data_IF_836406420582
#
_entry.id   IF_836406420582
#
_cell.length_a   1.000
_cell.length_b   1.000
_cell.length_c   1.000
_cell.angle_alpha   90.00
_cell.angle_beta   90.00
_cell.angle_gamma   90.00
#
_symmetry.space_group_name_H-M   'P 1'
#
loop_
_entity.id
_entity.type
_entity.pdbx_description
1 polymer ?
#
# COMPACT_ATOMS: atom_id res chain seq x y z
N UNK A 1 -38.61 65.26 -10.29
CA UNK A 1 -37.85 63.91 -10.43
C UNK A 1 -37.81 63.48 -9.33
N UNK A 2 -38.37 62.55 -8.25
CA UNK A 2 -37.82 62.27 -6.83
C UNK A 2 -37.13 61.01 -7.21
N UNK A 3 -35.84 60.53 -7.84
CA UNK A 3 -35.31 59.34 -7.15
C UNK A 3 -34.98 58.63 -6.26
N UNK A 4 -36.42 57.70 -6.14
CA UNK A 4 -36.81 56.73 -4.88
C UNK A 4 -35.49 56.29 -4.77
N UNK A 5 -34.19 56.37 -3.86
CA UNK A 5 -33.04 56.11 -3.21
C UNK A 5 -32.94 54.90 -2.26
N UNK A 6 -34.47 54.70 -1.93
CA UNK A 6 -34.80 53.16 -1.43
C UNK A 6 -34.61 52.02 -2.12
N UNK A 7 -35.08 52.04 -2.84
CA UNK A 7 -34.88 50.61 -4.21
C UNK A 7 -33.15 50.26 -4.48
N UNK A 8 -32.03 50.89 -5.02
CA UNK A 8 -30.65 50.90 -4.92
C UNK A 8 -30.16 50.56 -3.77
N UNK A 9 -30.50 50.80 -2.49
CA UNK A 9 -30.56 50.50 -0.91
C UNK A 9 -30.43 49.03 -0.41
N UNK A 10 -31.94 48.80 -0.68
CA UNK A 10 -32.76 47.43 -0.51
C UNK A 10 -31.51 46.45 -1.27
N UNK A 11 -30.88 46.55 -2.43
CA UNK A 11 -30.43 45.71 -2.84
C UNK A 11 -28.90 45.61 -2.45
N UNK A 12 -28.07 46.75 -2.40
CA UNK A 12 -26.51 46.76 -1.87
C UNK A 12 -27.24 45.79 -0.49
N UNK A 13 -27.83 45.89 0.71
CA UNK A 13 -28.01 45.17 1.54
C UNK A 13 -28.44 43.60 1.54
N UNK A 14 -28.57 42.88 0.39
CA UNK A 14 -29.25 42.19 0.18
C UNK A 14 -28.09 41.18 -0.34
N UNK A 15 -27.02 41.50 -1.27
CA UNK A 15 -26.38 41.38 -1.67
C UNK A 15 -24.93 40.69 -0.23
N UNK A 16 -24.87 41.98 0.56
CA UNK A 16 -23.91 42.11 1.67
C UNK A 16 -24.07 40.36 2.52
N UNK A 17 -25.40 40.00 2.81
CA UNK A 17 -25.56 38.32 3.42
C UNK A 17 -24.90 37.48 2.77
N UNK A 18 -24.44 37.34 1.56
CA UNK A 18 -24.24 36.61 0.52
C UNK A 18 -22.46 36.33 0.77
N UNK A 19 -22.12 36.99 1.65
CA UNK A 19 -20.75 36.46 1.98
C UNK A 19 -20.15 35.88 3.14
N UNK A 20 -21.12 35.27 3.59
CA UNK A 20 -21.35 34.21 4.70
C UNK A 20 -20.29 33.42 3.98
N UNK A 21 -18.78 33.23 4.15
CA UNK A 21 -18.02 32.31 3.89
C UNK A 21 -17.89 31.01 4.66
N UNK A 22 -18.03 29.91 3.74
CA UNK A 22 -18.10 28.48 4.48
C UNK A 22 -16.65 28.30 5.62
N UNK A 23 -16.70 28.40 6.86
CA UNK A 23 -15.98 28.28 7.33
C UNK A 23 -15.79 27.09 7.18
N UNK A 24 -14.33 26.75 6.60
CA UNK A 24 -13.63 25.45 6.53
C UNK A 24 -14.14 24.18 7.55
N UNK A 25 -15.17 23.93 7.53
CA UNK A 25 -15.57 22.91 8.55
C UNK A 25 -14.58 21.42 8.77
N UNK A 26 -12.95 21.55 8.10
CA UNK A 26 -12.17 20.57 8.57
C UNK A 26 -11.92 20.96 9.57
N UNK A 27 -12.96 19.93 10.58
CA UNK A 27 -12.74 19.24 11.81
C UNK A 27 -10.98 18.82 12.18
N UNK A 28 -10.59 18.92 13.19
CA UNK A 28 -9.75 18.63 13.42
C UNK A 28 -9.87 17.21 13.64
N UNK A 29 -9.71 16.53 12.22
CA UNK A 29 -9.49 15.04 12.22
C UNK A 29 -8.26 14.80 11.83
N UNK A 30 -7.17 14.14 13.71
CA UNK A 30 -6.16 13.98 13.79
C UNK A 30 -5.47 12.57 12.28
N UNK A 31 -5.05 13.66 11.50
CA UNK A 31 -4.49 12.61 9.81
C UNK A 31 -2.97 11.50 10.46
N UNK A 32 -3.34 11.19 11.91
CA UNK A 32 -2.04 9.76 12.40
C UNK A 32 -2.64 8.80 11.52
N UNK A 33 -2.14 8.98 10.38
CA UNK A 33 -1.57 7.30 9.67
C UNK A 33 -1.36 6.27 10.40
N UNK A 34 -2.24 5.09 10.68
CA UNK A 34 -2.46 3.85 11.21
C UNK A 34 -1.00 3.15 11.12
N UNK A 35 -0.29 2.59 11.33
CA UNK A 35 0.56 1.53 11.09
C UNK A 35 0.58 0.67 10.33
N UNK A 36 1.19 0.11 9.06
CA UNK A 36 0.88 -0.60 8.45
C UNK A 36 0.80 -2.40 9.08
N UNK A 37 -0.15 -3.15 8.88
CA UNK A 37 -0.26 -4.20 9.17
C UNK A 37 -0.32 -5.13 8.30
N UNK A 38 0.86 -5.87 7.64
CA UNK A 38 1.03 -6.87 6.69
C UNK A 38 0.90 -8.23 7.13
N UNK A 39 0.16 -8.18 8.68
CA UNK A 39 0.41 -9.59 9.08
C UNK A 39 -0.67 -10.72 8.26
N UNK A 40 -0.43 -11.80 8.13
CA UNK A 40 -1.68 -12.70 7.83
C UNK A 40 -0.75 -13.57 6.28
N UNK A 41 -1.82 -14.39 5.75
CA UNK A 41 -1.31 -14.92 4.78
C UNK A 41 -1.18 -14.59 3.01
N UNK A 42 -0.24 -14.40 2.61
CA UNK A 42 -0.32 -13.73 1.10
C UNK A 42 -0.24 -14.71 0.48
N UNK A 43 -1.00 -14.97 -1.00
CA UNK A 43 -1.03 -15.63 -2.07
C UNK A 43 -0.38 -15.04 -3.54
N UNK A 44 0.41 -15.22 -4.21
CA UNK A 44 0.71 -14.44 -5.38
C UNK A 44 -0.14 -14.83 -6.08
N UNK A 45 -0.57 -13.71 -6.96
CA UNK A 45 -1.43 -13.76 -8.23
C UNK A 45 -0.65 -13.12 -9.26
N UNK A 46 0.09 -12.35 -9.01
CA UNK A 46 0.97 -11.79 -10.58
C UNK A 46 2.19 -12.07 -10.39
N UNK A 47 3.25 -12.22 -11.15
CA UNK A 47 4.62 -12.43 -11.54
C UNK A 47 5.13 -11.95 -12.72
N UNK A 48 5.75 -10.21 -12.43
CA UNK A 48 6.15 -9.89 -13.58
C UNK A 48 7.69 -9.81 -13.71
N UNK A 49 8.61 -10.03 -14.99
CA UNK A 49 9.95 -9.75 -14.79
C UNK A 49 10.28 -8.97 -16.15
N UNK A 50 10.89 -7.61 -14.98
CA UNK A 50 11.12 -6.32 -16.46
C UNK A 50 9.86 -6.03 -17.36
N UNK A 51 8.41 -6.18 -16.45
CA UNK A 51 7.30 -5.89 -16.69
C UNK A 51 6.84 -6.95 -18.01
N UNK A 52 7.13 -7.51 -18.46
CA UNK A 52 6.69 -8.84 -18.73
C UNK A 52 5.82 -10.07 -17.84
N UNK A 53 4.93 -10.17 -18.37
CA UNK A 53 4.19 -10.85 -17.35
C UNK A 53 4.17 -11.92 -17.39
N UNK A 54 4.92 -13.24 -16.33
CA UNK A 54 5.13 -14.68 -16.35
C UNK A 54 4.50 -15.27 -15.80
N UNK A 55 2.50 -14.71 -15.04
CA UNK A 55 2.20 -16.15 -14.30
C UNK A 55 1.59 -16.27 -15.44
N UNK A 56 0.94 -16.55 -16.67
CA UNK A 56 0.84 -17.36 -17.78
C UNK A 56 1.73 -18.98 -18.07
N UNK A 57 2.77 -18.32 -17.58
CA UNK A 57 3.81 -19.81 -17.31
C UNK A 57 4.49 -20.06 -16.65
N UNK A 58 4.12 -19.78 -15.18
CA UNK A 58 4.58 -20.04 -14.19
C UNK A 58 3.23 -20.70 -13.25
N UNK A 59 3.63 -21.84 -12.56
CA UNK A 59 2.70 -22.21 -11.66
C UNK A 59 3.04 -21.23 -10.42
N UNK A 60 1.91 -20.45 -10.16
CA UNK A 60 1.66 -19.69 -8.88
C UNK A 60 0.86 -20.52 -8.12
N UNK A 61 -0.03 -21.23 -8.29
CA UNK A 61 -1.33 -22.04 -6.88
C UNK A 61 -0.71 -22.15 -5.78
N UNK A 62 1.00 -22.43 -6.14
CA UNK A 62 1.03 -23.01 -4.27
C UNK A 62 1.95 -21.93 -3.43
N UNK A 63 2.47 -21.14 -4.50
CA UNK A 63 3.57 -20.07 -3.79
C UNK A 63 2.90 -19.21 -2.26
N UNK A 64 3.06 -18.75 -0.94
CA UNK A 64 2.80 -18.22 -0.05
C UNK A 64 4.03 -17.64 0.81
N UNK A 65 3.51 -16.78 1.31
CA UNK A 65 4.48 -15.86 2.46
C UNK A 65 3.24 -15.78 3.16
N UNK A 66 3.79 -16.04 4.93
CA UNK A 66 2.93 -15.84 5.66
C UNK A 66 4.00 -14.96 6.71
N UNK A 67 2.95 -13.95 7.13
CA UNK A 67 4.08 -12.89 7.75
C UNK A 67 2.95 -13.10 9.64
N UNK A 68 3.81 -13.21 10.05
CA UNK A 68 3.07 -13.90 11.73
C UNK A 68 3.34 -12.19 12.59
N UNK A 69 2.35 -12.15 13.72
CA UNK A 69 2.29 -11.24 15.02
C UNK A 69 3.72 -10.88 15.57
N UNK A 70 4.29 -12.03 15.63
CA UNK A 70 5.91 -12.24 15.86
C UNK A 70 7.05 -11.88 15.45
N UNK A 71 6.60 -11.26 14.51
CA UNK A 71 7.68 -10.77 13.33
C UNK A 71 8.10 -11.56 12.48
N UNK A 72 8.33 -13.25 12.35
CA UNK A 72 8.44 -14.10 12.09
C UNK A 72 7.42 -14.10 10.27
N UNK A 73 8.35 -15.01 9.62
CA UNK A 73 7.70 -15.01 8.25
C UNK A 73 7.85 -16.80 7.97
N UNK A 74 6.81 -17.46 6.87
CA UNK A 74 7.51 -18.59 6.51
C UNK A 74 6.93 -18.44 5.12
N UNK A 75 7.36 -19.75 4.25
CA UNK A 75 7.44 -19.53 2.52
C UNK A 75 7.08 -20.70 2.22
N UNK A 76 6.38 -20.64 1.57
CA UNK A 76 5.94 -22.32 0.43
C UNK A 76 6.45 -22.08 -0.69
N UNK A 77 6.83 -22.86 -0.80
CA UNK A 77 8.02 -23.09 -2.01
C UNK A 77 7.80 -23.35 -3.38
N UNK A 78 7.72 -22.37 -4.13
CA UNK A 78 7.79 -23.60 -5.55
C UNK A 78 8.49 -21.80 -7.08
N UNK A 79 8.67 -21.43 -6.72
CA UNK A 79 9.18 -20.05 -7.28
C UNK A 79 10.81 -19.21 -7.16
N UNK A 80 11.58 -18.42 -8.01
CA UNK A 80 12.89 -18.17 -7.55
C UNK A 80 12.34 -16.46 -6.63
N UNK A 81 12.15 -16.64 -5.45
CA UNK A 81 11.83 -15.45 -4.46
C UNK A 81 13.39 -14.72 -3.65
N UNK A 82 13.50 -14.01 -3.18
CA UNK A 82 14.76 -13.43 -2.79
C UNK A 82 15.23 -14.09 -1.36
N UNK A 83 14.48 -14.41 -0.50
CA UNK A 83 14.46 -15.00 0.35
C UNK A 83 14.01 -16.68 0.14
N UNK A 84 15.26 -18.05 1.02
CA UNK A 84 15.03 -19.58 0.54
C UNK A 84 14.66 -19.73 1.91
N UNK A 85 14.33 -19.53 2.74
CA UNK A 85 14.26 -19.63 3.96
C UNK A 85 13.45 -18.92 4.90
N UNK A 86 12.92 -19.78 5.28
CA UNK A 86 11.91 -18.83 6.82
C UNK A 86 12.83 -17.75 7.41
N UNK A 87 12.36 -17.17 8.10
CA UNK A 87 13.04 -15.59 8.76
C UNK A 87 12.13 -14.65 9.41
N UNK A 88 12.98 -13.94 9.80
CA UNK A 88 12.55 -12.74 10.53
C UNK A 88 11.92 -11.47 9.61
N UNK A 89 11.17 -10.49 9.29
CA UNK A 89 10.49 -9.81 8.71
C UNK A 89 10.30 -8.36 9.24
N UNK A 90 11.13 -7.32 8.48
CA UNK A 90 10.77 -5.46 9.24
C UNK A 90 10.18 -4.56 8.19
N UNK A 91 9.62 -3.83 8.53
CA UNK A 91 9.25 -2.60 7.53
C UNK A 91 10.29 -1.48 7.84
N UNK A 92 10.70 -0.80 6.83
CA UNK A 92 11.28 0.40 6.50
C UNK A 92 11.11 1.44 7.47
N UNK A 93 9.98 1.18 7.62
CA UNK A 93 9.28 2.40 8.29
C UNK A 93 7.87 1.98 8.60
N UNK A 94 7.10 1.74 10.23
CA UNK A 94 5.66 1.69 10.41
C UNK A 94 4.89 1.74 9.12
N UNK A 95 4.50 3.25 9.38
CA UNK A 95 3.27 3.81 8.60
C UNK A 95 3.55 4.47 7.50
N UNK A 96 5.19 4.87 6.80
CA UNK A 96 5.08 4.94 5.50
C UNK A 96 6.57 4.06 4.72
N UNK A 97 5.83 2.44 4.75
CA UNK A 97 7.14 1.94 4.32
C UNK A 97 7.03 2.28 3.01
N UNK A 98 8.50 1.80 2.10
CA UNK A 98 9.11 2.18 1.14
C UNK A 98 9.59 0.43 0.98
N UNK A 99 10.16 -0.43 1.91
CA UNK A 99 11.12 -1.41 1.77
C UNK A 99 10.44 -2.64 3.07
N UNK A 100 10.36 -3.60 2.39
CA UNK A 100 10.38 -4.99 3.50
C UNK A 100 11.67 -5.39 3.38
N UNK A 101 12.02 -5.71 5.08
CA UNK A 101 13.98 -6.19 4.92
C UNK A 101 13.20 -7.80 5.38
N UNK A 102 13.92 -8.36 4.67
CA UNK A 102 13.32 -9.63 5.44
C UNK A 102 15.07 -10.25 5.79
N UNK A 103 15.18 -11.34 6.64
CA UNK A 103 16.48 -11.78 7.20
C UNK A 103 16.29 -13.05 7.41
N UNK A 104 16.55 -14.09 6.31
CA UNK A 104 16.46 -15.25 6.07
C UNK A 104 17.03 -16.32 7.58
N UNK A 105 16.57 -17.41 7.81
CA UNK A 105 17.42 -18.17 9.06
C UNK A 105 18.68 -18.27 8.64
N UNK A 106 19.83 -18.35 9.12
CA UNK A 106 20.79 -19.17 8.48
C UNK A 106 21.93 -18.24 7.74
N UNK A 107 21.30 -16.84 7.59
CA UNK A 107 22.24 -16.19 6.65
C UNK A 107 22.06 -14.48 7.52
N UNK A 108 23.60 -14.22 7.54
CA UNK A 108 23.56 -12.81 8.40
C UNK A 108 23.08 -11.80 7.38
N UNK A 109 23.21 -11.29 6.55
CA UNK A 109 22.61 -10.45 5.67
C UNK A 109 21.07 -10.22 5.01
N UNK A 110 20.76 -8.73 5.42
CA UNK A 110 19.14 -9.05 4.92
C UNK A 110 19.18 -8.39 3.73
N UNK A 111 18.14 -9.52 2.91
CA UNK A 111 17.44 -9.18 1.84
C UNK A 111 16.52 -7.94 2.01
N UNK A 112 16.35 -7.08 0.58
CA UNK A 112 15.69 -6.56 0.86
C UNK A 112 14.77 -5.93 -0.37
N UNK A 113 13.49 -6.23 -0.37
CA UNK A 113 12.76 -5.90 -1.37
C UNK A 113 12.02 -4.49 -1.46
N UNK A 114 11.84 -4.08 -2.54
CA UNK A 114 10.85 -2.99 -2.60
C UNK A 114 9.49 -3.33 -2.08
N UNK A 115 9.07 -2.50 -1.24
CA UNK A 115 7.49 -2.31 -0.85
C UNK A 115 6.04 -1.91 -1.33
N UNK A 116 5.15 -1.65 -1.85
CA UNK A 116 4.32 -1.52 -1.97
C UNK A 116 2.81 -2.01 -1.80
N UNK A 117 2.13 -0.79 -1.31
CA UNK A 117 0.61 -1.20 -0.36
C UNK A 117 -0.78 -0.94 -0.56
N UNK A 118 -0.90 -0.98 -2.17
CA UNK A 118 -1.58 -0.22 -2.75
C UNK A 118 -3.40 -0.80 -2.77
N UNK A 119 -4.20 -0.53 -2.50
CA UNK A 119 -6.04 -1.03 -2.53
C UNK A 119 -6.16 -0.65 -4.27
N UNK A 120 -6.66 -2.55 -4.62
CA UNK A 120 -6.78 -2.93 -5.74
C UNK A 120 -7.97 -3.34 -5.69
N UNK A 121 -8.81 -3.41 -6.32
CA UNK A 121 -10.22 -3.83 -6.32
C UNK A 121 -11.21 -3.51 -4.96
N UNK A 122 -10.77 -2.43 -4.41
CA UNK A 122 -11.23 -2.05 -2.97
C UNK A 122 -10.52 -3.06 -2.08
N UNK A 123 -9.40 -4.01 -2.18
CA UNK A 123 -8.48 -5.13 -1.23
C UNK A 123 -7.41 -4.33 -0.94
N UNK A 124 -6.88 -4.62 -0.26
CA UNK A 124 -4.92 -4.24 0.34
C UNK A 124 -4.16 -5.70 -0.49
N UNK A 125 -3.75 -5.08 -1.61
CA UNK A 125 -2.42 -5.59 -2.28
C UNK A 125 -1.62 -5.75 -1.96
N UNK A 126 -0.33 -6.74 -1.42
CA UNK A 126 0.96 -6.32 -1.31
C UNK A 126 1.94 -6.63 -2.03
N UNK A 127 2.53 -5.71 -2.58
CA UNK A 127 3.50 -5.89 -3.80
C UNK A 127 5.17 -5.47 -3.63
N UNK A 128 5.80 -6.30 -4.07
CA UNK A 128 7.15 -6.49 -3.19
C UNK A 128 8.03 -6.67 -4.90
N UNK A 129 8.77 -5.86 -5.07
CA UNK A 129 10.32 -5.79 -6.36
C UNK A 129 11.35 -5.80 -5.94
N UNK A 130 12.27 -6.98 -6.43
CA UNK A 130 13.40 -6.92 -6.37
C UNK A 130 14.25 -7.79 -7.45
N UNK A 131 15.70 -7.49 -7.67
CA UNK A 131 16.26 -8.38 -7.91
C UNK A 131 16.99 -9.80 -7.43
N UNK A 132 17.37 -10.49 -8.16
CA UNK A 132 18.10 -12.17 -7.81
C UNK A 132 19.40 -11.97 -7.83
N UNK A 133 19.87 -10.87 -8.10
CA UNK A 133 21.47 -11.07 -7.95
C UNK A 133 21.97 -10.17 -9.31
N UNK A 134 21.41 -10.19 -10.48
CA UNK A 134 21.89 -9.29 -11.37
C UNK A 134 20.71 -8.22 -11.41
N UNK A 135 21.32 -6.88 -11.84
CA UNK A 135 20.27 -5.77 -12.17
C UNK A 135 19.92 -5.71 -12.99
N UNK A 136 20.25 -6.38 -14.61
CA UNK A 136 19.33 -6.98 -15.57
C UNK A 136 17.82 -7.19 -15.54
N UNK A 137 17.42 -7.69 -14.00
CA UNK A 137 16.07 -8.53 -14.23
C UNK A 137 15.39 -8.11 -12.82
N UNK A 138 14.17 -7.27 -12.87
CA UNK A 138 13.90 -6.80 -11.70
C UNK A 138 12.22 -7.82 -12.02
N UNK A 139 11.91 -8.27 -10.85
CA UNK A 139 10.92 -9.04 -10.47
C UNK A 139 9.75 -8.14 -9.84
N UNK A 140 8.52 -8.46 -10.17
CA UNK A 140 7.98 -8.21 -9.14
C UNK A 140 6.34 -9.17 -9.20
N UNK A 141 6.05 -9.48 -7.92
CA UNK A 141 5.16 -10.36 -7.13
C UNK A 141 4.10 -9.29 -6.65
N UNK A 142 3.02 -9.55 -7.09
CA UNK A 142 1.92 -9.10 -6.22
C UNK A 142 1.17 -10.26 -5.67
N UNK A 143 0.55 -9.96 -4.56
CA UNK A 143 0.30 -10.88 -3.64
C UNK A 143 -1.31 -10.34 -3.50
N UNK A 144 -2.45 -11.02 -3.14
CA UNK A 144 -3.49 -10.90 -2.37
C UNK A 144 -3.49 -12.28 -0.89
N UNK A 145 -4.26 -10.90 -0.21
CA UNK A 145 -4.44 -12.00 1.58
C UNK A 145 -5.20 -12.97 1.35
N UNK A 146 -5.06 -14.19 2.09
CA UNK A 146 -5.99 -15.36 1.80
C UNK A 146 -6.66 -14.87 2.94
N UNK A 147 -7.96 -15.88 2.58
CA UNK A 147 -8.85 -15.47 3.87
C UNK A 147 -9.00 -13.90 4.73
N UNK A 148 -9.50 -13.53 4.55
CA UNK A 148 -10.52 -11.96 4.79
C UNK A 148 -11.24 -12.51 6.31
N UNK A 149 -11.11 -13.22 6.86
CA UNK A 149 -12.28 -13.48 7.78
C UNK A 149 -12.70 -11.99 8.66
N UNK A 150 -13.99 -11.85 7.85
CA UNK A 150 -14.63 -10.59 8.08
C UNK A 150 -14.87 -10.48 9.63
#
# INVERSE_FOLDING_TARGET
>A
MKINVILPAVLLAFGLTALSSCEDGISNVSTAEAAKDITGSWKVVQLTRNGEDLSERLDLTDFRIDFNPDGTYTLAEQLPFIANAPGTYSLSDPQYPFALILRPEGVQEDVVARFQFPVVEGERQLSLSFSLGCESNVYQFNFERENQDL
#
